data_IF_647772304610
#
_entry.id   IF_647772304610
#
_cell.length_a   1.000
_cell.length_b   1.000
_cell.length_c   1.000
_cell.angle_alpha   90.00
_cell.angle_beta   90.00
_cell.angle_gamma   90.00
#
_symmetry.space_group_name_H-M   'P 1'
#
loop_
_entity.id
_entity.type
_entity.pdbx_description
1 polymer ?
#
# COMPACT_ATOMS: atom_id res chain seq x y z
N UNK A 1 2.75 14.35 -5.01
CA UNK A 1 2.77 12.92 -5.63
C UNK A 1 2.43 12.07 -4.44
N UNK A 2 2.03 11.01 -4.65
CA UNK A 2 1.80 9.87 -3.58
C UNK A 2 2.99 8.53 -3.88
N UNK A 3 3.25 7.98 -3.53
CA UNK A 3 4.48 6.95 -3.60
C UNK A 3 3.41 5.52 -2.77
N UNK A 4 3.38 4.44 -3.67
CA UNK A 4 3.24 3.03 -2.57
C UNK A 4 4.25 1.89 -2.56
N UNK A 5 4.75 1.92 -1.23
CA UNK A 5 5.44 0.68 -0.85
C UNK A 5 5.05 0.06 -0.34
N UNK A 6 5.87 -1.10 -0.68
CA UNK A 6 5.74 -2.79 -0.10
C UNK A 6 6.79 -3.23 0.65
N UNK A 7 5.69 -3.98 1.70
CA UNK A 7 6.86 -3.79 2.71
C UNK A 7 7.95 -5.27 2.18
N UNK A 8 8.91 -5.14 2.20
CA UNK A 8 9.89 -6.58 1.93
C UNK A 8 10.24 -7.12 2.68
N UNK A 9 11.09 -8.20 2.98
CA UNK A 9 11.41 -9.69 3.66
C UNK A 9 12.25 -8.75 4.49
N UNK A 10 13.28 -7.54 4.44
CA UNK A 10 13.99 -7.51 5.39
C UNK A 10 13.50 -6.49 5.85
N UNK A 11 11.85 -6.33 6.15
CA UNK A 11 11.44 -4.46 6.73
C UNK A 11 11.77 -3.85 5.98
N UNK A 12 12.32 -3.46 5.03
CA UNK A 12 12.41 -2.80 4.21
C UNK A 12 11.00 -1.76 3.25
N UNK A 13 10.97 -0.91 2.93
CA UNK A 13 9.79 -0.24 1.88
C UNK A 13 10.72 -0.19 0.37
N UNK A 14 9.69 -0.70 -0.26
CA UNK A 14 10.28 -0.79 -1.61
C UNK A 14 9.19 -0.39 -2.50
N UNK A 15 9.74 0.82 -3.09
CA UNK A 15 8.73 1.91 -3.60
C UNK A 15 8.40 1.67 -5.32
N UNK A 16 7.18 0.99 -5.42
CA UNK A 16 6.64 0.25 -6.83
C UNK A 16 5.73 1.67 -7.58
N UNK A 17 4.97 2.23 -7.11
CA UNK A 17 4.37 3.06 -7.98
C UNK A 17 3.96 4.37 -7.71
N UNK A 18 3.85 5.26 -8.73
CA UNK A 18 3.67 6.57 -8.18
C UNK A 18 2.35 7.58 -8.26
N UNK A 19 1.51 8.07 -7.80
CA UNK A 19 0.05 8.62 -8.32
C UNK A 19 0.05 10.02 -7.80
N UNK A 20 -1.06 10.53 -8.29
CA UNK A 20 -0.93 11.94 -8.46
C UNK A 20 -1.57 12.44 -7.42
N UNK A 21 -2.52 12.00 -6.76
CA UNK A 21 -3.17 11.59 -5.67
C UNK A 21 -3.38 10.80 -4.38
N UNK A 22 -3.72 10.93 -3.00
CA UNK A 22 -3.63 10.10 -2.11
C UNK A 22 -5.06 8.94 -2.32
N UNK A 23 -5.61 9.24 -2.89
CA UNK A 23 -6.49 8.35 -3.26
C UNK A 23 -6.70 7.42 -4.23
N UNK A 24 -5.81 8.00 -5.09
CA UNK A 24 -5.36 7.08 -6.25
C UNK A 24 -4.45 6.40 -5.98
N UNK A 25 -3.69 6.34 -4.94
CA UNK A 25 -2.54 5.63 -4.42
C UNK A 25 -3.41 4.73 -3.25
N UNK A 26 -4.01 4.65 -2.81
CA UNK A 26 -5.23 3.68 -2.41
C UNK A 26 -5.79 2.75 -2.37
N UNK A 27 -6.03 3.12 -3.62
CA UNK A 27 -6.95 2.44 -4.44
C UNK A 27 -6.12 1.27 -5.22
N UNK A 28 -4.91 2.05 -5.60
CA UNK A 28 -3.44 0.89 -5.90
C UNK A 28 -2.69 0.35 -5.14
N UNK A 29 -2.64 0.38 -3.56
CA UNK A 29 -2.13 0.13 -2.28
C UNK A 29 -2.97 -0.96 -2.42
N UNK A 30 -4.42 -0.76 -2.09
CA UNK A 30 -5.29 -1.97 -1.59
C UNK A 30 -5.53 -2.88 -2.78
N UNK A 31 -5.48 -3.11 -4.25
CA UNK A 31 -5.14 -3.82 -5.32
C UNK A 31 -4.06 -4.80 -5.12
N UNK A 32 -3.18 -4.17 -5.11
CA UNK A 32 -1.61 -4.82 -4.78
C UNK A 32 -1.68 -5.45 -3.33
N UNK A 33 -2.11 -4.55 -2.53
CA UNK A 33 -2.21 -5.68 -1.36
C UNK A 33 -2.92 -6.89 -1.12
N UNK A 34 -4.08 -6.67 -1.78
CA UNK A 34 -5.02 -8.14 -2.10
C UNK A 34 -4.13 -9.44 -3.16
N UNK A 35 -3.89 -8.86 -4.29
CA UNK A 35 -3.21 -9.70 -4.96
C UNK A 35 -2.19 -10.53 -4.63
N UNK A 36 -0.73 -9.33 -3.58
CA UNK A 36 0.14 -10.41 -3.20
C UNK A 36 0.47 -10.27 -1.88
N UNK A 37 -0.77 -10.26 -1.37
CA UNK A 37 -0.88 -10.71 0.18
C UNK A 37 -0.11 -10.59 1.23
N UNK A 38 0.49 -8.81 0.56
CA UNK A 38 1.70 -8.05 1.11
C UNK A 38 1.04 -6.97 1.87
N UNK A 39 2.01 -6.31 2.61
CA UNK A 39 1.67 -4.91 3.42
C UNK A 39 2.26 -3.82 2.75
N UNK A 40 1.72 -2.84 2.24
CA UNK A 40 1.66 -1.79 1.77
C UNK A 40 1.55 -0.70 2.75
N UNK A 41 3.02 0.62 2.15
CA UNK A 41 2.33 1.85 3.05
C UNK A 41 2.25 3.14 1.89
N UNK A 42 1.40 4.13 2.39
CA UNK A 42 1.27 5.06 1.08
C UNK A 42 2.78 6.42 2.02
N UNK A 43 3.08 6.79 1.27
CA UNK A 43 3.93 8.31 1.36
C UNK A 43 4.13 9.38 0.31
N UNK A 44 3.96 10.74 1.08
CA UNK A 44 4.23 11.81 0.61
C UNK A 44 5.34 12.21 -0.47
N UNK A 45 5.53 12.11 -1.97
CA UNK A 45 6.90 12.26 -1.94
C UNK A 45 7.95 13.40 -1.67
N UNK A 46 7.44 14.41 -1.00
CA UNK A 46 7.92 15.43 -0.12
C UNK A 46 8.63 14.97 1.33
N UNK A 47 7.80 13.93 1.32
CA UNK A 47 8.09 13.36 3.33
C UNK A 47 8.00 11.98 3.42
N UNK A 48 8.73 11.07 2.54
CA UNK A 48 8.87 9.82 2.11
C UNK A 48 9.34 8.97 3.46
N UNK A 49 9.56 9.74 4.49
CA UNK A 49 9.75 9.20 6.15
C UNK A 49 8.56 9.02 6.60
N UNK A 50 7.16 9.62 6.48
CA UNK A 50 6.10 9.56 6.93
C UNK A 50 5.00 9.06 6.17
N UNK A 51 4.77 7.43 6.47
CA UNK A 51 3.55 6.97 6.06
C UNK A 51 1.80 7.58 6.22
N UNK A 52 1.19 8.09 5.00
CA UNK A 52 0.29 8.63 5.38
C UNK A 52 -0.96 7.22 5.75
N UNK A 53 -0.75 6.26 5.57
CA UNK A 53 -1.55 5.27 5.62
C UNK A 53 -1.01 3.91 5.21
N UNK A 54 -1.37 3.11 5.84
CA UNK A 54 -0.74 1.54 6.24
C UNK A 54 -2.13 0.67 5.24
N UNK A 55 -1.80 -0.21 4.28
CA UNK A 55 -2.62 -1.34 3.81
C UNK A 55 -2.06 -2.61 4.22
N UNK A 56 -2.87 -3.16 5.19
CA UNK A 56 -2.37 -5.09 5.50
C UNK A 56 -3.33 -5.48 4.08
N UNK A 57 -2.41 -6.41 3.44
CA UNK A 57 -2.66 -7.24 2.36
C UNK A 57 -3.33 -8.48 2.80
N UNK A 58 -2.85 -9.07 3.92
CA UNK A 58 -3.89 -10.42 4.80
C UNK A 58 -4.87 -9.52 4.85
N UNK A 59 -4.79 -8.69 5.90
CA UNK A 59 -6.24 -8.40 6.60
C UNK A 59 -7.48 -8.05 5.54
N UNK A 60 -7.03 -7.47 4.62
CA UNK A 60 -7.92 -6.73 3.28
C UNK A 60 -8.48 -7.82 2.40
N UNK A 61 -7.48 -9.21 2.14
CA UNK A 61 -8.22 -10.75 1.67
C UNK A 61 -9.47 -11.11 2.54
N UNK A 62 -8.80 -11.54 3.80
CA UNK A 62 -10.13 -11.85 4.48
C UNK A 62 -11.29 -11.22 4.54
N UNK A 63 -11.41 -9.56 4.35
CA UNK A 63 -12.53 -8.84 4.39
C UNK A 63 -13.44 -9.01 3.16
N UNK A 64 -12.41 -9.26 1.99
CA UNK A 64 -13.01 -9.71 1.02
C UNK A 64 -13.79 -10.96 0.81
N UNK A 65 -13.45 -12.32 1.26
CA UNK A 65 -13.73 -13.58 1.44
C UNK A 65 -15.13 -13.49 1.69
N UNK A 66 -14.79 -13.05 2.99
CA UNK A 66 -15.61 -12.58 4.21
C UNK A 66 -17.29 -12.38 4.06
N UNK A 67 -17.16 -11.29 2.57
CA UNK A 67 -18.18 -10.25 2.32
C UNK A 67 -18.63 -10.63 0.91
N UNK A 68 -18.40 -11.70 0.37
CA UNK A 68 -18.45 -12.53 -0.85
C UNK A 68 -19.13 -13.22 -0.89
#
# INVERSE_FOLDING_TARGET
MYCIERRGPDHQWIRELNFKTEFKALIGARRKAISTLSTYRIVHAMWPNQAVCYVDGPELANEVETKG
#
